data_IF_292470045467
#
_entry.id   IF_292470045467
#
_cell.length_a   1.000
_cell.length_b   1.000
_cell.length_c   1.000
_cell.angle_alpha   90.00
_cell.angle_beta   90.00
_cell.angle_gamma   90.00
#
_symmetry.space_group_name_H-M   'P 1'
#
loop_
_entity.id
_entity.type
_entity.pdbx_description
1 polymer ?
#
# COMPACT_ATOMS: atom_id res chain seq x y z
N UNK A 1 6.69 -12.24 -32.26
CA UNK A 1 5.06 -12.28 -32.02
C UNK A 1 4.59 -11.00 -30.99
N UNK A 2 3.65 -9.85 -31.47
CA UNK A 2 3.30 -8.65 -31.63
C UNK A 2 2.50 -8.42 -30.64
N UNK A 3 2.54 -8.28 -29.00
CA UNK A 3 2.15 -8.29 -27.96
C UNK A 3 1.61 -6.64 -28.50
N UNK A 4 0.20 -6.37 -28.22
CA UNK A 4 -0.18 -5.54 -28.31
C UNK A 4 -0.25 -4.25 -27.32
N UNK A 5 -0.14 -2.92 -27.62
CA UNK A 5 0.55 -2.46 -26.36
C UNK A 5 -0.76 -1.76 -25.19
N UNK A 6 -1.68 -2.71 -25.05
CA UNK A 6 -2.76 -2.45 -24.40
C UNK A 6 -2.82 -3.42 -23.43
N UNK A 7 -1.71 -4.92 -23.92
CA UNK A 7 -1.94 -5.93 -23.09
C UNK A 7 -0.71 -5.80 -21.96
N UNK A 8 0.19 -5.32 -22.23
CA UNK A 8 1.28 -4.31 -21.10
C UNK A 8 0.55 -3.89 -20.04
N UNK A 9 -0.34 -2.87 -20.30
CA UNK A 9 -0.94 -2.19 -18.91
C UNK A 9 -1.93 -3.16 -18.55
N UNK A 10 -2.40 -3.73 -18.77
CA UNK A 10 -3.65 -4.93 -18.73
C UNK A 10 -3.18 -5.64 -17.44
N UNK A 11 -4.27 -5.10 -15.64
CA UNK A 11 -3.79 -5.44 -14.51
C UNK A 11 -3.90 -6.72 -14.62
N UNK A 12 -4.61 -7.55 -15.58
CA UNK A 12 -4.91 -9.42 -15.54
C UNK A 12 -3.51 -9.48 -15.96
N UNK A 13 -2.73 -8.87 -16.22
CA UNK A 13 -1.61 -9.27 -16.86
C UNK A 13 -0.56 -9.61 -15.68
N UNK A 14 -0.04 -8.97 -14.95
CA UNK A 14 0.46 -8.33 -13.88
C UNK A 14 0.41 -9.44 -13.12
N UNK A 15 -1.00 -9.35 -12.83
CA UNK A 15 -1.44 -10.81 -11.48
C UNK A 15 -1.29 -12.37 -12.59
N UNK A 16 -1.68 -12.32 -14.06
CA UNK A 16 -1.07 -13.68 -14.38
C UNK A 16 0.13 -13.92 -14.11
N UNK A 17 1.39 -13.04 -14.75
CA UNK A 17 2.74 -12.68 -14.12
C UNK A 17 3.28 -13.27 -12.52
N UNK A 18 1.93 -13.01 -11.47
CA UNK A 18 2.70 -13.06 -10.21
C UNK A 18 1.82 -14.50 -9.70
N UNK A 19 1.38 -15.10 -10.34
CA UNK A 19 0.74 -16.41 -10.29
C UNK A 19 1.82 -17.35 -11.01
N UNK A 20 2.50 -16.99 -12.33
CA UNK A 20 3.32 -17.78 -12.90
C UNK A 20 4.81 -18.06 -12.11
N UNK A 21 4.77 -16.87 -10.69
CA UNK A 21 5.87 -16.85 -9.68
C UNK A 21 5.22 -18.48 -9.20
N UNK A 22 6.66 -19.28 -8.73
CA UNK A 22 6.40 -20.27 -8.00
C UNK A 22 5.90 -19.90 -6.38
N UNK A 23 5.39 -18.41 -6.01
CA UNK A 23 4.70 -18.09 -4.81
C UNK A 23 3.33 -18.91 -4.62
N UNK A 24 2.58 -19.58 -3.79
CA UNK A 24 1.22 -19.70 -3.61
C UNK A 24 0.44 -18.34 -3.59
N UNK A 25 -0.92 -18.24 -3.88
CA UNK A 25 -1.24 -17.22 -4.29
C UNK A 25 -1.60 -16.42 -3.30
N UNK A 26 -2.15 -17.38 -2.32
CA UNK A 26 -2.18 -16.78 -1.02
C UNK A 26 -1.26 -15.52 0.17
N UNK A 27 0.14 -16.74 -0.79
CA UNK A 27 1.18 -16.07 -0.15
C UNK A 27 1.25 -14.84 -0.71
N UNK A 28 1.15 -14.30 -1.93
CA UNK A 28 0.86 -13.33 -2.76
C UNK A 28 -0.29 -12.50 -2.47
N UNK A 29 -0.89 -12.57 -2.26
CA UNK A 29 -2.27 -12.06 -1.40
C UNK A 29 -2.00 -11.05 -0.19
N UNK A 30 -1.11 -11.85 0.41
CA UNK A 30 -0.59 -11.65 2.15
C UNK A 30 0.57 -10.78 1.47
N UNK A 31 1.88 -10.88 0.68
CA UNK A 31 2.61 -9.86 0.52
C UNK A 31 2.49 -8.84 0.16
N UNK A 32 1.37 -8.59 -1.14
CA UNK A 32 0.52 -7.65 -1.31
C UNK A 32 -0.35 -6.36 -0.37
N UNK A 33 -0.79 -7.11 0.43
CA UNK A 33 -1.50 -6.64 1.26
C UNK A 33 -0.41 -5.85 2.82
N UNK A 34 0.39 -6.74 2.67
CA UNK A 34 1.43 -5.63 3.57
C UNK A 34 1.69 -5.26 3.27
N UNK A 35 2.58 -5.18 1.54
CA UNK A 35 3.16 -3.77 0.77
C UNK A 35 2.45 -3.08 0.68
N UNK A 36 0.81 -2.99 0.80
CA UNK A 36 0.20 -1.53 0.73
C UNK A 36 -0.12 -1.12 2.31
N UNK A 37 -0.09 -1.83 3.04
CA UNK A 37 -0.29 -1.41 4.22
C UNK A 37 0.96 -0.33 4.57
N UNK A 38 2.67 -0.92 4.37
CA UNK A 38 3.48 -0.27 4.72
C UNK A 38 3.54 1.20 3.88
N UNK A 39 2.82 0.77 2.77
CA UNK A 39 3.14 1.68 1.64
C UNK A 39 2.10 3.20 2.10
N UNK A 40 1.14 2.84 2.88
CA UNK A 40 0.24 4.26 3.29
C UNK A 40 1.56 4.70 4.80
N UNK A 41 2.57 3.80 5.31
CA UNK A 41 2.95 4.80 6.66
C UNK A 41 3.85 5.64 6.26
N UNK A 42 4.23 6.39 6.47
CA UNK A 42 5.55 7.60 6.21
C UNK A 42 6.61 7.32 6.14
N UNK A 43 6.79 5.86 5.89
CA UNK A 43 8.32 5.53 5.65
C UNK A 43 9.14 5.42 4.45
N UNK A 44 8.34 6.95 4.23
CA UNK A 44 9.09 6.87 2.59
C UNK A 44 10.83 6.64 2.38
N UNK A 45 11.35 5.63 1.36
CA UNK A 45 12.81 5.74 1.03
C UNK A 45 12.75 4.40 1.64
N UNK A 46 12.65 3.87 2.54
CA UNK A 46 12.50 2.49 3.42
C UNK A 46 11.60 1.43 3.26
N UNK A 47 10.13 1.72 2.51
CA UNK A 47 9.27 1.06 2.76
C UNK A 47 9.63 -0.14 2.14
N UNK A 48 10.53 -0.45 0.81
CA UNK A 48 10.82 -1.29 -0.05
C UNK A 48 11.27 -2.53 1.13
N UNK A 49 12.66 -1.92 1.77
CA UNK A 49 13.07 -2.95 2.39
C UNK A 49 12.59 -3.49 3.86
N UNK A 50 11.65 -2.30 4.47
CA UNK A 50 10.88 -2.51 5.49
C UNK A 50 9.72 -3.99 4.92
N UNK A 51 9.11 -3.36 4.21
CA UNK A 51 8.11 -4.71 3.82
C UNK A 51 8.63 -6.24 3.20
N UNK A 52 9.66 -6.30 2.20
CA UNK A 52 10.72 -6.90 2.51
C UNK A 52 11.11 -7.87 3.21
N UNK A 53 11.68 -7.22 3.98
CA UNK A 53 11.66 -7.76 5.57
C UNK A 53 10.84 -8.36 6.61
N UNK A 54 9.98 -7.71 6.51
CA UNK A 54 8.52 -8.12 7.19
C UNK A 54 8.29 -9.47 6.71
N UNK A 55 7.94 -9.62 5.24
CA UNK A 55 7.16 -10.27 4.36
C UNK A 55 8.47 -11.75 4.15
N UNK A 56 9.64 -11.75 4.50
CA UNK A 56 10.14 -12.68 4.80
C UNK A 56 10.22 -13.63 6.12
N UNK A 57 9.95 -13.03 7.26
CA UNK A 57 9.48 -13.23 8.57
C UNK A 57 7.99 -13.93 8.46
N UNK A 58 7.20 -13.16 7.86
CA UNK A 58 5.91 -13.52 7.29
C UNK A 58 5.53 -14.66 6.78
N UNK A 59 6.29 -15.14 6.03
CA UNK A 59 6.03 -16.24 4.89
C UNK A 59 5.40 -15.98 3.94
N UNK A 60 5.16 -14.57 3.52
CA UNK A 60 4.78 -13.78 2.33
C UNK A 60 5.91 -13.61 1.00
N UNK A 61 4.92 -13.56 -0.30
CA UNK A 61 5.71 -13.14 -0.91
C UNK A 61 6.59 -11.99 -1.32
N UNK A 62 7.95 -11.54 -1.29
CA UNK A 62 8.75 -10.67 -0.62
C UNK A 62 8.73 -9.68 -2.20
N UNK A 63 8.08 -10.10 -3.58
CA UNK A 63 8.22 -9.49 -4.62
C UNK A 63 6.71 -8.97 -4.97
N UNK A 64 5.73 -9.37 -3.74
CA UNK A 64 4.03 -8.98 -3.93
C UNK A 64 4.19 -7.66 -2.91
N UNK A 65 4.85 -7.98 -1.99
CA UNK A 65 4.96 -6.88 -1.31
C UNK A 65 5.99 -5.68 -1.14
N UNK A 66 7.00 -6.05 -1.95
CA UNK A 66 7.37 -4.76 -2.99
C UNK A 66 6.62 -3.84 -3.67
N UNK A 67 6.03 -4.83 -5.03
CA UNK A 67 5.10 -3.88 -5.38
C UNK A 67 3.61 -3.32 -4.83
N UNK A 68 3.47 -3.72 -3.44
CA UNK A 68 2.45 -3.20 -2.97
C UNK A 68 2.69 -1.93 -2.53
N UNK A 69 4.03 -1.59 -1.95
CA UNK A 69 4.74 -0.55 -1.57
C UNK A 69 4.67 0.40 -2.50
N UNK A 70 4.37 0.09 -3.57
CA UNK A 70 4.32 1.15 -4.63
C UNK A 70 2.83 1.51 -5.13
N UNK A 71 2.05 1.07 -3.89
CA UNK A 71 0.19 1.61 -4.26
C UNK A 71 0.48 3.28 -3.91
N UNK A 72 1.33 3.87 -3.32
CA UNK A 72 2.08 5.22 -3.20
C UNK A 72 3.34 5.30 -4.38
N UNK A 73 3.15 6.49 -4.93
CA UNK A 73 4.49 6.55 -6.08
C UNK A 73 5.00 8.33 -5.34
N UNK A 74 5.84 8.72 -6.05
CA UNK A 74 6.71 10.32 -5.99
C UNK A 74 5.16 11.31 -6.22
N UNK A 75 4.49 11.38 -7.13
CA UNK A 75 3.57 11.93 -7.00
C UNK A 75 1.93 11.72 -6.44
N UNK A 76 2.08 10.96 -5.89
CA UNK A 76 0.85 10.64 -5.14
C UNK A 76 0.94 10.59 -3.33
N UNK A 77 2.54 10.15 -3.37
CA UNK A 77 3.18 10.48 -2.02
C UNK A 77 2.34 11.66 -0.84
N UNK A 78 2.64 13.01 -1.64
CA UNK A 78 2.51 14.49 -0.88
C UNK A 78 0.77 14.31 -0.40
N UNK A 79 -0.13 14.10 -1.65
CA UNK A 79 -2.05 14.12 -1.11
C UNK A 79 -2.22 12.71 -0.49
N UNK A 80 -1.58 11.38 -0.20
CA UNK A 80 -1.58 10.79 0.37
C UNK A 80 -1.49 11.12 2.25
N UNK A 81 -0.07 11.97 2.36
CA UNK A 81 0.49 12.03 3.32
C UNK A 81 -0.26 13.32 4.48
N UNK A 82 -0.94 14.14 3.09
CA UNK A 82 -1.72 15.23 3.49
C UNK A 82 -3.33 14.41 4.27
N UNK A 83 -4.00 13.39 3.79
CA UNK A 83 -4.89 12.92 3.77
C UNK A 83 -5.10 11.90 4.96
N UNK A 84 -3.42 11.33 5.23
CA UNK A 84 -3.33 10.72 6.65
C UNK A 84 -3.18 11.40 7.91
N UNK A 85 -2.45 12.65 7.53
CA UNK A 85 -2.45 13.88 8.48
C UNK A 85 -3.54 14.38 9.30
N UNK A 86 -4.54 14.77 7.94
CA UNK A 86 -6.16 14.89 8.51
C UNK A 86 -7.03 13.69 9.08
N UNK A 87 -6.84 12.61 8.62
CA UNK A 87 -7.26 11.22 9.24
C UNK A 87 -7.17 11.15 10.49
N UNK A 88 -5.46 11.19 10.84
CA UNK A 88 -5.23 10.62 12.10
C UNK A 88 -5.49 12.24 13.08
N UNK A 89 -4.84 13.12 12.61
CA UNK A 89 -5.51 14.40 13.33
C UNK A 89 -7.21 14.14 14.22
N UNK A 90 -8.11 13.64 13.28
CA UNK A 90 -9.79 13.77 13.33
C UNK A 90 -9.88 12.32 14.67
N UNK A 91 -8.88 11.60 14.32
CA UNK A 91 -8.70 10.05 15.12
C UNK A 91 -8.26 10.75 16.57
N UNK A 92 -6.99 11.05 16.71
CA UNK A 92 -6.85 11.72 17.93
C UNK A 92 -7.35 12.82 18.63
N UNK A 93 -8.27 13.57 17.92
CA UNK A 93 -8.68 14.77 18.77
C UNK A 93 -10.42 14.14 19.20
N UNK A 94 -10.90 12.78 18.44
CA UNK A 94 -11.93 12.22 19.19
C UNK A 94 -11.28 11.66 20.03
N UNK A 95 -10.41 11.44 20.33
CA UNK A 95 -9.71 10.15 21.35
C UNK A 95 -9.24 11.36 22.78
N UNK A 96 -9.53 12.55 22.14
CA UNK A 96 -9.39 13.69 23.61
C UNK A 96 -8.11 14.32 23.45
N UNK A 97 -6.97 13.78 22.58
CA UNK A 97 -5.78 14.91 22.19
C UNK A 97 -5.52 15.85 21.89
N UNK A 98 -4.71 17.07 22.41
CA UNK A 98 -4.42 18.45 21.80
C UNK A 98 -3.63 18.08 20.59
N UNK A 99 -3.81 17.69 19.30
CA UNK A 99 -3.13 17.83 18.39
C UNK A 99 -2.93 19.58 17.48
N UNK A 100 -2.36 19.82 16.73
CA UNK A 100 -2.00 21.07 16.28
C UNK A 100 -2.63 20.81 15.03
N UNK A 101 -3.29 21.55 14.14
CA UNK A 101 -3.82 21.76 13.53
C UNK A 101 -3.07 22.51 12.21
N UNK A 102 -2.67 21.71 11.21
CA UNK A 102 -1.57 22.43 10.47
C UNK A 102 -2.88 22.93 9.06
N UNK A 103 -2.88 24.24 8.48
CA UNK A 103 -3.22 24.68 7.62
C UNK A 103 -2.43 24.30 6.63
N UNK A 104 -2.88 24.08 4.89
CA UNK A 104 -2.33 24.43 3.95
C UNK A 104 -1.97 25.62 3.31
N UNK A 105 -2.51 26.34 3.64
CA UNK A 105 -2.09 28.26 3.42
C UNK A 105 -0.92 27.95 3.85
N UNK A 106 -0.27 27.71 4.96
CA UNK A 106 0.87 27.77 5.93
C UNK A 106 2.00 26.29 5.88
N UNK A 107 1.88 26.21 4.94
CA UNK A 107 2.99 25.12 4.29
C UNK A 107 4.86 26.09 3.98
N UNK A 108 5.36 25.83 5.25
CA UNK A 108 6.67 26.49 5.26
C UNK A 108 7.56 25.48 5.42
N UNK A 109 8.23 25.30 5.13
CA UNK A 109 9.95 24.06 4.94
C UNK A 109 10.62 24.17 6.36
N UNK A 110 10.63 25.45 6.87
CA UNK A 110 11.18 26.07 7.81
C UNK A 110 10.37 25.48 9.42
N UNK A 111 8.94 25.63 9.34
CA UNK A 111 8.08 25.16 10.12
C UNK A 111 7.61 23.22 10.12
N UNK A 112 8.15 23.09 9.22
CA UNK A 112 8.03 21.42 9.09
C UNK A 112 9.29 20.76 9.76
N UNK A 113 10.40 20.99 9.94
CA UNK A 113 11.70 20.62 10.34
C UNK A 113 11.40 21.21 12.08
N UNK A 114 11.05 21.97 12.50
CA UNK A 114 10.92 22.32 13.92
C UNK A 114 9.82 21.58 14.64
N UNK A 115 8.60 21.18 13.84
CA UNK A 115 7.53 20.66 14.47
C UNK A 115 7.11 19.52 13.92
N UNK A 116 8.46 18.74 13.40
CA UNK A 116 8.01 17.55 12.28
C UNK A 116 7.54 16.29 12.93
N UNK A 117 8.05 16.06 14.32
CA UNK A 117 7.25 14.80 15.35
C UNK A 117 6.04 15.30 15.62
N UNK A 118 5.76 16.40 15.69
CA UNK A 118 3.95 16.56 16.01
C UNK A 118 3.18 16.66 14.52
N UNK A 119 3.75 16.45 13.69
CA UNK A 119 3.07 16.04 12.38
C UNK A 119 3.16 14.66 12.16
N UNK A 120 4.60 13.80 12.19
CA UNK A 120 4.68 12.69 12.49
C UNK A 120 3.04 11.79 12.79
N UNK A 121 3.53 12.05 14.61
CA UNK A 121 2.09 11.59 14.90
C UNK A 121 0.73 10.88 14.81
N UNK A 122 -0.04 11.97 14.03
CA UNK A 122 -0.88 12.35 13.35
C UNK A 122 -0.98 11.50 11.89
N UNK A 123 0.26 11.85 11.26
CA UNK A 123 0.01 11.33 10.09
C UNK A 123 0.35 9.70 10.18
N UNK A 124 1.32 8.88 11.04
CA UNK A 124 1.24 7.51 11.67
C UNK A 124 0.11 7.02 11.87
N UNK A 125 -1.02 7.81 12.80
CA UNK A 125 -2.29 7.12 13.16
C UNK A 125 -3.34 7.45 11.83
N UNK A 126 -2.98 8.09 10.74
CA UNK A 126 -3.75 8.01 10.32
C UNK A 126 -3.56 7.18 8.90
N UNK A 127 -2.17 7.17 8.55
CA UNK A 127 -1.69 6.11 7.33
C UNK A 127 -1.53 4.79 7.57
N UNK A 128 -1.54 4.25 9.41
CA UNK A 128 -1.83 3.03 9.39
C UNK A 128 -3.33 2.82 9.77
N UNK A 129 -4.08 3.36 10.04
CA UNK A 129 -5.74 3.70 9.86
C UNK A 129 -6.36 3.21 8.65
N UNK A 130 -5.72 3.95 7.80
CA UNK A 130 -6.13 3.77 6.29
C UNK A 130 -5.16 2.63 5.49
N UNK A 131 -3.97 2.66 5.60
CA UNK A 131 -3.32 1.04 5.50
C UNK A 131 -3.84 -0.02 5.65
N UNK A 132 -4.27 -0.14 7.02
CA UNK A 132 -5.33 -1.02 7.31
C UNK A 132 -6.45 -1.21 6.64
N UNK A 133 -7.50 -0.58 6.33
CA UNK A 133 -8.38 -0.35 5.31
C UNK A 133 -7.78 -0.94 3.95
N UNK A 134 -6.97 -0.66 2.86
CA UNK A 134 -6.71 -0.59 1.85
C UNK A 134 -5.90 -1.85 1.86
N UNK A 135 -4.90 -2.16 3.03
CA UNK A 135 -4.41 -3.74 3.39
C UNK A 135 -5.63 -5.03 2.58
N UNK A 136 -6.65 -4.75 3.47
CA UNK A 136 -7.93 -5.52 3.93
C UNK A 136 -8.38 -6.04 2.27
N UNK A 137 -8.49 -4.73 2.05
CA UNK A 137 -9.07 -4.93 0.33
C UNK A 137 -8.51 -4.98 -0.56
N UNK A 138 -6.93 -4.84 -0.58
CA UNK A 138 -5.98 -5.43 -1.58
C UNK A 138 -6.08 -6.96 -1.26
N UNK A 139 -6.10 -7.69 -0.10
CA UNK A 139 -5.85 -8.79 0.39
C UNK A 139 -6.98 -9.99 -0.57
N UNK A 140 -8.02 -9.23 -0.57
CA UNK A 140 -9.02 -9.94 -1.09
C UNK A 140 -9.60 -9.43 -2.11
N UNK A 141 -9.03 -8.34 -2.91
CA UNK A 141 -9.30 -8.26 -4.31
C UNK A 141 -8.24 -8.69 -5.23
N UNK A 142 -7.15 -9.27 -4.38
CA UNK A 142 -6.07 -10.06 -4.93
C UNK A 142 -6.78 -11.34 -5.52
N UNK A 143 -7.51 -12.02 -3.65
CA UNK A 143 -7.63 -13.16 -3.52
C UNK A 143 -8.69 -14.06 -4.80
N UNK A 144 -9.82 -12.77 -4.75
CA UNK A 144 -10.95 -12.97 -5.59
C UNK A 144 -10.45 -12.60 -7.19
N UNK A 145 -9.93 -12.08 -7.55
CA UNK A 145 -9.08 -12.08 -9.22
C UNK A 145 -8.23 -13.13 -9.27
N UNK A 146 -7.90 -13.83 -8.59
CA UNK A 146 -6.61 -15.28 -8.57
C UNK A 146 -7.59 -16.33 -9.04
N UNK A 147 -8.78 -16.66 -8.12
CA UNK A 147 -9.60 -17.09 -8.04
C UNK A 147 -10.35 -17.38 -9.62
N UNK A 148 -11.05 -15.98 -9.94
CA UNK A 148 -11.65 -15.90 -11.49
C UNK A 148 -10.51 -16.18 -12.54
N UNK A 149 -9.21 -16.16 -11.95
CA UNK A 149 -8.44 -16.66 -13.20
C UNK A 149 -8.03 -18.38 -13.70
N UNK A 150 -8.18 -18.91 -11.98
CA UNK A 150 -7.87 -20.13 -12.30
C UNK A 150 -9.29 -21.33 -12.37
N UNK A 151 -10.06 -20.56 -12.52
CA UNK A 151 -11.60 -21.01 -12.85
C UNK A 151 -11.82 -21.20 -14.45
N UNK A 152 -11.13 -19.56 -14.81
CA UNK A 152 -11.09 -19.92 -16.68
C UNK A 152 -9.91 -20.99 -17.14
N UNK A 153 -9.12 -21.11 -16.49
CA UNK A 153 -7.95 -21.69 -17.01
C UNK A 153 -8.51 -23.07 -16.52
N UNK A 154 -8.84 -23.80 -15.92
CA UNK A 154 -10.03 -25.11 -15.92
C UNK A 154 -10.83 -25.21 -16.51
N UNK A 155 -11.56 -24.09 -16.99
CA UNK A 155 -12.63 -24.57 -18.11
C UNK A 155 -11.93 -24.71 -19.60
N UNK A 156 -10.95 -23.71 -19.96
CA UNK A 156 -10.16 -24.69 -20.93
C UNK A 156 -9.27 -25.23 -20.68
N UNK A 157 -9.19 -25.69 -20.42
CA UNK A 157 -8.62 -27.21 -19.73
C UNK A 157 -9.36 -28.62 -20.27
N UNK A 158 -10.56 -28.48 -19.73
CA UNK A 158 -11.81 -29.17 -19.71
C UNK A 158 -12.05 -29.45 -21.32
#
# INVERSE_FOLDING_TARGET
MGMKLKELFSFRFYIKKLLELKDQPEETARGLALGVFIGFLPVNGFQVLIAITIAAFAKASKIAAAIGTHVTNPWTTVPVLIIDYYVGYRILRLLGYQVMRVSLSTFSISKLFSTGLALLVPTFVGGASLGLIFSILSYFGFKKFAENIKEKQNVETA
#
